data_IF_369919516487
#
_entry.id   IF_369919516487
#
_cell.length_a   1.000
_cell.length_b   1.000
_cell.length_c   1.000
_cell.angle_alpha   90.00
_cell.angle_beta   90.00
_cell.angle_gamma   90.00
#
_symmetry.space_group_name_H-M   'P 1'
#
loop_
_entity.id
_entity.type
_entity.pdbx_description
1 polymer ?
#
# COMPACT_ATOMS: atom_id res chain seq x y z
N UNK A 1 -2.18 -20.14 -3.40
CA UNK A 1 -3.31 -19.90 -1.84
C UNK A 1 -3.59 -18.77 -1.52
N UNK A 2 -4.29 -18.16 -0.99
CA UNK A 2 -3.91 -16.95 0.43
C UNK A 2 -3.36 -17.36 1.32
N UNK A 3 -2.46 -15.76 2.03
CA UNK A 3 -1.31 -15.87 3.10
C UNK A 3 -1.71 -16.67 4.35
N UNK A 4 -3.09 -16.48 4.82
CA UNK A 4 -3.46 -17.78 5.60
C UNK A 4 -3.47 -19.11 5.49
N UNK A 5 -3.61 -19.56 4.19
CA UNK A 5 -2.69 -20.87 3.65
C UNK A 5 -1.73 -20.98 4.17
N UNK A 6 -0.87 -20.04 3.58
CA UNK A 6 0.54 -20.19 3.46
C UNK A 6 1.06 -20.58 4.95
N UNK A 7 0.93 -19.69 5.43
CA UNK A 7 1.22 -19.48 7.31
C UNK A 7 0.68 -20.86 7.18
N UNK A 8 -0.25 -21.45 7.64
CA UNK A 8 -1.23 -22.95 7.66
C UNK A 8 -0.05 -23.91 7.17
N UNK A 9 0.46 -23.87 6.14
CA UNK A 9 0.84 -25.03 5.57
C UNK A 9 2.51 -24.90 5.90
N UNK A 10 3.13 -23.93 6.30
CA UNK A 10 4.08 -23.86 7.01
C UNK A 10 4.47 -23.78 8.28
N UNK A 11 3.83 -23.53 8.88
CA UNK A 11 3.49 -24.17 10.22
C UNK A 11 3.47 -26.06 10.65
N UNK A 12 2.76 -26.64 9.36
CA UNK A 12 2.32 -27.94 9.00
C UNK A 12 3.31 -28.36 8.54
N UNK A 13 4.47 -28.06 7.97
CA UNK A 13 5.52 -28.62 6.92
C UNK A 13 5.12 -28.95 5.59
N UNK A 14 3.36 -29.07 4.88
CA UNK A 14 3.01 -29.31 3.78
C UNK A 14 3.55 -28.12 3.13
N UNK A 15 4.52 -27.50 2.82
CA UNK A 15 4.71 -26.36 1.97
C UNK A 15 5.02 -27.13 0.60
N UNK A 16 4.55 -27.14 -0.65
CA UNK A 16 4.98 -27.53 -2.32
C UNK A 16 6.24 -27.15 -2.34
N UNK A 17 7.43 -27.53 -3.51
CA UNK A 17 8.96 -27.56 -3.77
C UNK A 17 9.25 -26.22 -4.17
N UNK A 18 7.68 -26.12 -5.11
CA UNK A 18 7.60 -24.67 -5.56
C UNK A 18 6.97 -23.66 -4.86
N UNK A 19 7.34 -22.18 -4.64
CA UNK A 19 6.39 -21.60 -4.09
C UNK A 19 6.66 -20.09 -5.55
N UNK A 20 5.55 -19.21 -5.50
CA UNK A 20 5.44 -18.23 -6.28
C UNK A 20 5.00 -17.11 -5.10
N UNK A 21 5.74 -15.78 -5.04
CA UNK A 21 5.22 -14.65 -4.44
C UNK A 21 5.19 -13.49 -4.99
N UNK A 22 3.62 -13.51 -5.47
CA UNK A 22 3.36 -12.00 -6.13
C UNK A 22 2.25 -11.45 -5.18
N UNK A 23 1.85 -10.08 -5.83
CA UNK A 23 1.53 -8.78 -5.07
C UNK A 23 2.00 -7.92 -4.81
N UNK A 24 0.91 -7.16 -4.39
CA UNK A 24 0.91 -5.52 -4.63
C UNK A 24 2.09 -4.93 -2.86
N UNK A 25 2.20 -5.92 -1.87
CA UNK A 25 2.38 -5.91 -0.58
C UNK A 25 3.31 -6.38 -0.38
N UNK A 26 4.38 -5.55 -0.11
CA UNK A 26 6.07 -5.82 -0.31
C UNK A 26 6.50 -6.45 1.13
N UNK A 27 6.37 -5.35 2.35
CA UNK A 27 6.55 -5.65 3.22
C UNK A 27 5.34 -6.89 3.64
N UNK A 28 4.27 -7.57 3.29
CA UNK A 28 3.90 -8.98 3.56
C UNK A 28 4.42 -9.98 2.78
N UNK A 29 4.97 -9.57 1.89
CA UNK A 29 6.06 -10.79 1.15
C UNK A 29 7.35 -11.18 2.10
N UNK A 30 7.95 -9.80 2.36
CA UNK A 30 9.53 -9.92 3.17
C UNK A 30 9.16 -10.99 4.71
N UNK A 31 7.92 -10.12 5.35
CA UNK A 31 7.54 -10.56 6.52
C UNK A 31 6.94 -12.46 6.38
N UNK A 32 6.91 -12.91 4.95
CA UNK A 32 6.23 -14.24 4.33
C UNK A 32 8.16 -14.51 4.14
N UNK A 33 8.56 -14.14 3.89
CA UNK A 33 10.15 -14.52 3.42
C UNK A 33 10.45 -14.94 4.81
N UNK A 34 10.60 -14.18 5.45
CA UNK A 34 11.42 -14.06 6.90
C UNK A 34 11.07 -15.21 7.78
N UNK A 35 9.47 -15.65 7.58
CA UNK A 35 8.74 -16.69 8.42
C UNK A 35 9.18 -17.95 7.79
N UNK A 36 9.47 -17.81 6.42
CA UNK A 36 9.82 -19.24 5.56
C UNK A 36 11.26 -19.76 5.95
N UNK A 37 12.12 -18.45 6.28
CA UNK A 37 13.30 -18.42 6.10
C UNK A 37 13.78 -19.46 8.28
N UNK A 38 12.78 -18.95 9.24
CA UNK A 38 13.17 -18.92 10.29
C UNK A 38 12.63 -20.37 10.29
N UNK A 39 11.50 -20.75 9.49
CA UNK A 39 11.15 -22.50 9.42
C UNK A 39 12.07 -23.21 8.68
N UNK A 40 12.79 -23.32 7.93
CA UNK A 40 13.64 -24.03 6.85
C UNK A 40 15.05 -23.94 7.23
N UNK A 41 15.79 -23.09 7.29
CA UNK A 41 16.81 -22.82 7.93
C UNK A 41 17.34 -22.91 9.24
N UNK A 42 18.52 -23.88 9.60
CA UNK A 42 18.34 -23.61 10.73
C UNK A 42 19.54 -22.70 11.36
N UNK A 43 19.14 -21.91 12.71
CA UNK A 43 19.91 -21.12 13.17
C UNK A 43 21.55 -20.78 13.13
N UNK A 44 22.69 -20.28 12.37
CA UNK A 44 23.43 -20.33 12.09
C UNK A 44 24.21 -20.62 11.07
N UNK A 45 23.04 -21.91 10.54
CA UNK A 45 23.42 -22.12 9.06
C UNK A 45 22.61 -21.56 7.33
N UNK A 46 21.97 -20.32 8.14
CA UNK A 46 21.28 -19.30 6.84
C UNK A 46 22.09 -19.80 5.49
N UNK A 47 23.48 -19.02 5.61
CA UNK A 47 23.91 -18.79 4.47
C UNK A 47 25.04 -19.94 3.78
N UNK A 48 24.95 -21.42 3.98
CA UNK A 48 24.91 -22.68 3.61
C UNK A 48 23.52 -23.27 2.98
N UNK A 49 22.70 -23.00 3.08
CA UNK A 49 21.17 -23.06 2.50
C UNK A 49 20.30 -22.45 1.85
N UNK A 50 20.75 -21.27 1.97
CA UNK A 50 19.82 -20.27 0.96
C UNK A 50 20.76 -19.90 -0.03
N UNK A 51 20.08 -19.33 -0.81
CA UNK A 51 20.75 -18.84 -2.34
C UNK A 51 19.70 -18.52 -3.10
N UNK A 52 20.29 -16.60 -3.27
CA UNK A 52 19.62 -15.54 -3.58
C UNK A 52 20.32 -15.46 -4.93
N UNK A 53 19.49 -15.61 -5.75
CA UNK A 53 19.85 -15.53 -7.46
C UNK A 53 18.89 -14.18 -8.61
N UNK A 54 19.77 -13.50 -8.76
CA UNK A 54 19.16 -12.45 -9.63
C UNK A 54 19.30 -12.34 -10.99
N UNK A 55 18.34 -13.10 -11.74
CA UNK A 55 17.95 -13.39 -13.33
C UNK A 55 19.69 -14.60 -13.56
N UNK A 56 18.92 -15.46 -13.25
CA UNK A 56 19.93 -16.79 -13.33
C UNK A 56 19.75 -17.63 -14.78
N UNK A 57 20.65 -18.27 -15.04
CA UNK A 57 20.20 -19.03 -16.29
C UNK A 57 19.44 -20.53 -15.67
N UNK A 58 18.55 -21.34 -16.78
CA UNK A 58 18.07 -22.48 -15.94
C UNK A 58 19.00 -22.75 -15.54
N UNK A 59 20.11 -23.50 -16.16
CA UNK A 59 20.60 -24.87 -15.36
C UNK A 59 21.70 -24.35 -14.04
N UNK A 60 21.46 -22.95 -13.67
CA UNK A 60 22.42 -22.68 -12.95
C UNK A 60 21.17 -22.76 -11.46
N UNK A 61 19.74 -22.28 -11.88
CA UNK A 61 18.26 -22.77 -10.83
C UNK A 61 18.12 -24.22 -10.97
N UNK A 62 18.45 -25.05 -11.99
CA UNK A 62 18.46 -26.47 -11.59
C UNK A 62 19.67 -27.09 -10.71
N UNK A 63 20.95 -26.74 -10.75
CA UNK A 63 22.00 -26.89 -10.00
C UNK A 63 22.09 -26.47 -8.02
N UNK A 64 21.43 -25.32 -8.35
CA UNK A 64 21.34 -24.81 -6.93
C UNK A 64 20.04 -25.93 -6.48
N UNK A 65 19.11 -26.65 -7.03
CA UNK A 65 17.61 -27.26 -6.64
C UNK A 65 18.39 -28.55 -6.22
N UNK A 66 19.70 -28.81 -7.08
CA UNK A 66 19.41 -29.95 -6.87
C UNK A 66 20.63 -30.60 -5.40
N UNK A 67 21.46 -29.39 -5.06
CA UNK A 67 22.00 -29.57 -4.39
C UNK A 67 22.15 -30.01 -2.90
N UNK A 68 22.25 -30.90 -1.92
CA UNK A 68 21.50 -31.12 -1.07
C UNK A 68 21.57 -30.19 -0.08
N UNK A 69 20.94 -30.10 0.94
CA UNK A 69 20.87 -28.68 2.19
C UNK A 69 22.34 -29.87 3.13
N UNK A 70 22.52 -28.90 3.76
CA UNK A 70 23.95 -28.99 4.69
C UNK A 70 23.41 -28.31 6.51
N UNK A 71 23.15 -29.77 6.83
CA UNK A 71 23.18 -29.92 8.01
C UNK A 71 21.18 -29.46 8.44
N UNK A 72 20.37 -29.41 7.14
CA UNK A 72 19.01 -28.95 7.31
C UNK A 72 18.36 -29.84 6.45
N UNK A 73 17.08 -30.29 6.96
CA UNK A 73 16.03 -30.84 5.80
C UNK A 73 15.88 -30.12 4.47
N UNK A 74 15.89 -29.15 4.13
CA UNK A 74 15.32 -28.30 3.22
C UNK A 74 16.29 -26.83 2.95
N UNK A 75 16.65 -26.67 1.44
CA UNK A 75 17.44 -25.60 1.06
C UNK A 75 16.26 -24.75 0.61
N UNK A 76 16.20 -23.28 0.74
CA UNK A 76 15.64 -22.13 0.08
C UNK A 76 16.85 -21.97 -1.36
N UNK A 77 15.83 -21.56 -2.44
CA UNK A 77 16.74 -21.21 -3.35
C UNK A 77 15.36 -19.77 -4.45
N UNK A 78 15.77 -18.51 -3.90
CA UNK A 78 15.12 -17.47 -4.13
C UNK A 78 15.54 -16.40 -5.15
N UNK A 79 14.49 -16.76 -6.59
CA UNK A 79 15.22 -16.03 -7.58
C UNK A 79 13.69 -14.70 -8.04
N UNK A 80 15.20 -13.88 -7.65
CA UNK A 80 13.93 -12.48 -7.25
C UNK A 80 13.48 -11.91 -9.08
N UNK A 81 12.63 -11.31 -9.41
CA UNK A 81 11.62 -11.43 -10.30
C UNK A 81 12.53 -11.94 -11.56
N UNK A 82 12.03 -13.08 -11.70
CA UNK A 82 12.95 -13.95 -12.65
C UNK A 82 11.73 -13.60 -13.85
N UNK A 83 12.31 -13.59 -15.62
CA UNK A 83 11.90 -12.85 -16.44
C UNK A 83 10.81 -13.92 -16.60
N UNK A 84 10.89 -15.64 -16.71
CA UNK A 84 9.95 -15.87 -17.11
C UNK A 84 8.51 -16.47 -16.30
N UNK A 85 8.74 -14.83 -15.27
CA UNK A 85 7.25 -15.01 -14.10
C UNK A 85 6.57 -14.01 -14.36
N UNK A 86 7.89 -12.90 -14.65
CA UNK A 86 7.35 -11.02 -14.95
C UNK A 86 7.25 -10.70 -16.17
N UNK A 87 7.22 -11.17 -17.17
CA UNK A 87 6.63 -11.49 -18.50
C UNK A 87 7.53 -10.42 -19.36
N UNK A 88 8.65 -10.53 -18.55
CA UNK A 88 9.68 -9.74 -19.12
C UNK A 88 11.07 -10.12 -20.42
N UNK A 89 10.73 -11.90 -20.18
CA UNK A 89 11.65 -12.84 -20.68
C UNK A 89 10.84 -13.61 -21.90
N UNK A 90 11.67 -14.86 -22.62
CA UNK A 90 10.80 -16.07 -23.65
C UNK A 90 10.10 -16.99 -22.55
N UNK A 91 9.51 -17.35 -22.93
CA UNK A 91 9.38 -18.69 -21.96
C UNK A 91 10.79 -20.15 -22.11
N UNK A 92 10.88 -20.16 -20.97
CA UNK A 92 11.73 -21.12 -20.37
C UNK A 92 10.67 -22.38 -20.22
N UNK A 93 10.76 -23.24 -21.16
CA UNK A 93 10.44 -24.42 -21.40
C UNK A 93 10.78 -25.15 -20.84
N UNK A 94 12.31 -25.42 -20.52
CA UNK A 94 13.46 -26.29 -20.10
C UNK A 94 13.27 -26.34 -17.97
N UNK A 95 12.77 -24.61 -18.13
CA UNK A 95 12.63 -24.43 -16.10
C UNK A 95 11.18 -25.13 -15.99
N UNK A 96 10.24 -24.77 -17.11
CA UNK A 96 9.16 -25.20 -16.60
C UNK A 96 8.80 -26.69 -16.55
N UNK A 97 9.65 -27.51 -17.34
CA UNK A 97 9.64 -29.39 -17.78
C UNK A 97 10.00 -29.16 -15.92
N UNK A 98 11.27 -28.68 -15.37
CA UNK A 98 11.98 -29.08 -14.12
C UNK A 98 10.79 -29.23 -13.06
N UNK A 99 10.03 -27.77 -12.81
CA UNK A 99 9.48 -27.67 -11.92
C UNK A 99 8.96 -29.38 -10.80
N UNK A 100 8.14 -30.10 -11.69
CA UNK A 100 7.44 -31.66 -11.12
C UNK A 100 8.64 -32.18 -10.08
N UNK A 101 9.80 -31.90 -10.97
CA UNK A 101 10.48 -33.12 -10.72
C UNK A 101 11.67 -31.87 -9.34
N UNK A 102 11.35 -30.92 -8.97
CA UNK A 102 12.41 -30.10 -7.83
C UNK A 102 12.33 -31.04 -6.48
N UNK A 103 13.39 -31.27 -6.14
CA UNK A 103 13.81 -32.59 -4.80
C UNK A 103 12.74 -31.85 -3.29
N UNK A 104 12.31 -33.09 -2.58
CA UNK A 104 11.24 -32.59 -1.71
C UNK A 104 12.51 -31.65 -0.37
N UNK A 105 13.66 -32.27 -0.95
CA UNK A 105 15.14 -31.68 0.11
C UNK A 105 15.46 -30.10 -0.36
N UNK A 106 14.78 -29.41 -1.28
CA UNK A 106 14.48 -28.11 -1.25
C UNK A 106 13.80 -27.18 -1.69
N UNK A 107 13.42 -25.81 -1.71
CA UNK A 107 12.20 -24.99 -1.77
C UNK A 107 12.89 -23.68 -2.81
N UNK A 108 11.77 -23.86 -3.94
CA UNK A 108 12.38 -22.90 -4.99
C UNK A 108 10.80 -21.82 -4.89
N UNK A 109 11.68 -20.66 -4.20
CA UNK A 109 10.71 -19.45 -4.68
C UNK A 109 10.66 -18.59 -5.67
N UNK A 110 9.89 -18.18 -6.57
CA UNK A 110 9.85 -17.33 -6.88
C UNK A 110 9.32 -16.08 -6.33
N UNK A 111 10.59 -15.28 -6.85
CA UNK A 111 10.11 -13.20 -5.66
C UNK A 111 9.57 -12.34 -6.40
N UNK A 112 8.37 -12.03 -6.50
CA UNK A 112 8.08 -10.85 -7.83
C UNK A 112 7.55 -10.06 -6.87
N UNK A 113 8.47 -8.77 -7.64
CA UNK A 113 8.50 -7.29 -6.74
C UNK A 113 7.05 -6.69 -6.90
N UNK A 114 6.18 -7.37 -7.69
CA UNK A 114 4.51 -6.83 -8.13
C UNK A 114 4.08 -7.93 -8.28
N UNK A 115 2.59 -7.76 -9.71
CA UNK A 115 2.16 -9.23 -9.97
C UNK A 115 3.00 -9.56 -10.92
N UNK A 116 2.92 -11.26 -11.14
CA UNK A 116 3.42 -12.03 -11.95
C UNK A 116 2.39 -11.98 -12.90
N UNK A 117 2.88 -12.40 -14.70
CA UNK A 117 2.47 -12.56 -15.28
C UNK A 117 1.18 -13.39 -15.78
N UNK A 118 0.19 -14.11 -15.26
CA UNK A 118 -0.85 -15.09 -15.55
C UNK A 118 -0.54 -15.75 -16.97
N UNK A 119 -0.57 -14.92 -17.91
CA UNK A 119 -0.22 -15.82 -18.81
C UNK A 119 0.95 -16.59 -19.70
N UNK A 120 1.74 -16.68 -18.15
CA UNK A 120 3.15 -17.33 -18.63
C UNK A 120 3.15 -18.49 -17.87
N UNK A 121 3.67 -19.42 -19.42
CA UNK A 121 3.49 -21.14 -18.74
C UNK A 121 3.77 -21.71 -17.24
N UNK A 122 5.10 -20.95 -16.96
CA UNK A 122 5.65 -21.32 -15.68
C UNK A 122 4.54 -20.86 -14.73
N UNK A 123 3.71 -19.47 -14.62
CA UNK A 123 2.75 -19.34 -13.97
C UNK A 123 1.28 -20.40 -13.61
N UNK A 124 1.27 -20.89 -14.81
CA UNK A 124 0.06 -21.68 -14.83
C UNK A 124 1.14 -23.32 -13.86
N UNK A 125 2.01 -23.62 -14.41
CA UNK A 125 2.52 -24.59 -13.68
C UNK A 125 2.74 -24.72 -12.25
N UNK A 126 3.55 -23.83 -11.71
CA UNK A 126 3.25 -23.31 -10.18
C UNK A 126 1.76 -23.43 -9.49
N UNK A 127 1.10 -22.28 -10.36
CA UNK A 127 -0.69 -23.18 -9.96
C UNK A 127 -1.51 -24.21 -9.78
N UNK A 128 -1.08 -25.18 -10.82
CA UNK A 128 -1.16 -26.32 -10.84
C UNK A 128 -0.82 -27.45 -9.50
N UNK A 129 0.93 -26.83 -9.29
CA UNK A 129 1.37 -27.41 -8.00
C UNK A 129 0.76 -26.72 -6.19
N UNK A 130 -0.01 -25.87 -7.06
CA UNK A 130 -0.71 -24.98 -5.29
C UNK A 130 0.38 -24.07 -4.73
N UNK A 131 1.35 -23.77 -5.39
CA UNK A 131 2.82 -22.80 -4.71
C UNK A 131 2.54 -21.43 -5.09
N UNK A 132 1.28 -20.90 -5.73
CA UNK A 132 1.21 -19.36 -5.78
C UNK A 132 0.48 -18.60 -4.55
N UNK A 133 1.39 -17.76 -3.37
CA UNK A 133 0.71 -17.25 -2.95
C UNK A 133 0.51 -15.61 -2.97
N UNK A 134 -0.73 -15.11 -3.08
CA UNK A 134 -1.08 -13.72 -3.78
C UNK A 134 -0.95 -12.64 -2.33
N UNK A 135 -0.50 -11.67 -2.53
CA UNK A 135 -0.14 -10.86 -1.63
C UNK A 135 -0.53 -9.63 -2.14
N UNK A 136 -2.18 -9.67 -2.75
CA UNK A 136 -3.11 -8.60 -2.65
C UNK A 136 -3.06 -7.54 -1.57
N UNK A 137 -2.87 -6.01 -2.15
CA UNK A 137 -3.57 -4.82 -1.61
C UNK A 137 -4.38 -4.94 -0.17
N UNK A 138 -3.83 -4.42 0.76
CA UNK A 138 -5.23 -4.96 1.87
C UNK A 138 -6.26 -3.51 1.51
N UNK A 139 -7.67 -3.50 1.72
CA UNK A 139 -8.80 -2.73 1.68
C UNK A 139 -9.59 -2.52 2.69
N UNK A 140 -10.48 -2.39 3.13
CA UNK A 140 -11.54 -1.81 4.15
C UNK A 140 -11.51 -3.07 5.11
N UNK A 141 -12.32 -3.54 5.21
CA UNK A 141 -12.35 -4.67 6.81
C UNK A 141 -11.31 -5.15 6.97
N UNK A 142 -10.21 -5.61 5.82
CA UNK A 142 -9.32 -6.69 6.22
C UNK A 142 -7.76 -5.17 6.35
N UNK A 143 -7.74 -4.41 5.93
CA UNK A 143 -7.02 -3.42 6.74
C UNK A 143 -6.74 -3.15 7.86
N UNK A 144 -8.41 -2.89 8.37
CA UNK A 144 -8.41 -2.42 9.53
C UNK A 144 -8.16 -3.67 10.49
N UNK A 145 -8.69 -4.75 10.10
CA UNK A 145 -8.43 -6.10 10.68
C UNK A 145 -6.26 -6.20 10.92
N UNK A 146 -5.98 -5.65 10.15
CA UNK A 146 -4.00 -5.70 9.87
C UNK A 146 -3.81 -4.91 10.83
N UNK A 147 -4.25 -3.51 11.33
CA UNK A 147 -3.91 -2.22 12.05
C UNK A 147 -4.12 -3.11 13.82
N UNK A 148 -5.40 -3.85 13.71
CA UNK A 148 -5.73 -3.84 15.01
C UNK A 148 -4.75 -5.35 15.71
N UNK A 149 -4.94 -5.91 15.02
CA UNK A 149 -4.10 -7.48 15.03
C UNK A 149 -2.39 -7.01 15.09
N UNK A 150 -1.86 -5.78 14.48
CA UNK A 150 -0.55 -5.36 14.58
C UNK A 150 0.07 -4.49 16.11
N UNK A 151 -1.58 -3.85 16.44
CA UNK A 151 -1.43 -3.33 18.03
C UNK A 151 -1.60 -4.22 18.96
N UNK A 152 -2.43 -5.52 18.93
CA UNK A 152 -2.34 -6.60 19.49
C UNK A 152 -1.19 -7.49 19.94
N UNK A 153 -0.09 -7.14 18.57
CA UNK A 153 0.88 -7.94 18.36
C UNK A 153 2.06 -7.56 19.61
N UNK A 154 1.93 -5.80 19.13
CA UNK A 154 2.88 -5.04 20.51
C UNK A 154 2.40 -4.91 21.61
N UNK A 155 1.44 -5.73 22.18
CA UNK A 155 0.58 -5.62 23.38
C UNK A 155 -0.29 -4.44 23.85
N UNK A 156 -1.01 -4.21 22.71
CA UNK A 156 -1.52 -2.48 22.84
C UNK A 156 -3.41 -3.17 22.26
N UNK A 157 -4.22 -2.34 22.93
CA UNK A 157 -6.07 -3.04 22.55
C UNK A 157 -5.94 -1.59 21.50
N UNK A 158 -6.68 -1.60 20.25
CA UNK A 158 -6.90 -0.27 19.56
C UNK A 158 -8.22 -1.25 19.13
N UNK A 159 -9.27 -0.62 19.13
CA UNK A 159 -10.48 -0.36 18.51
C UNK A 159 -10.76 0.03 16.80
N UNK A 160 -11.47 -0.18 16.30
CA UNK A 160 -11.34 -0.47 14.54
C UNK A 160 -11.53 1.17 13.91
N UNK A 161 -12.22 2.10 15.37
CA UNK A 161 -12.84 3.46 15.11
C UNK A 161 -10.96 4.01 14.95
N UNK A 162 -10.42 3.53 16.00
CA UNK A 162 -8.60 4.38 16.16
C UNK A 162 -7.87 4.20 14.78
N UNK A 163 -8.20 2.55 14.59
CA UNK A 163 -7.78 1.72 13.37
C UNK A 163 -7.46 2.33 12.21
N UNK A 164 -8.76 2.25 11.89
CA UNK A 164 -9.65 3.49 10.28
C UNK A 164 -8.81 4.92 10.73
N UNK A 165 -9.03 5.68 11.72
CA UNK A 165 -8.27 7.02 11.42
C UNK A 165 -6.87 6.69 11.70
N UNK A 166 -6.23 6.39 11.81
CA UNK A 166 -4.61 5.89 11.16
C UNK A 166 -4.89 5.39 10.17
N UNK A 167 -5.32 4.52 9.63
CA UNK A 167 -5.03 4.50 7.81
C UNK A 167 -5.50 5.43 7.10
N UNK A 168 -6.73 6.45 7.76
CA UNK A 168 -6.94 7.57 7.46
C UNK A 168 -5.19 8.92 7.12
N UNK A 169 -4.50 8.85 8.14
CA UNK A 169 -3.71 9.33 8.27
C UNK A 169 -2.64 9.21 7.82
N UNK A 170 -2.19 7.87 7.93
CA UNK A 170 -0.73 6.72 7.46
C UNK A 170 -1.03 6.86 5.87
N UNK A 171 -2.44 6.33 5.43
CA UNK A 171 -2.48 6.03 4.43
C UNK A 171 -2.82 4.28 4.43
N UNK A 172 -3.06 3.48 2.69
CA UNK A 172 -3.14 1.93 3.03
C UNK A 172 -2.14 1.28 2.85
N UNK A 173 -0.72 1.79 2.98
CA UNK A 173 0.62 1.19 2.70
C UNK A 173 1.35 0.11 4.33
N UNK A 174 0.85 -0.83 4.13
CA UNK A 174 1.22 -1.94 5.02
C UNK A 174 2.68 -1.75 6.45
N UNK A 175 3.34 -1.58 5.42
CA UNK A 175 4.98 -0.78 5.78
C UNK A 175 4.74 0.00 6.44
N UNK A 176 4.10 1.15 6.29
CA UNK A 176 4.20 2.33 7.37
C UNK A 176 3.21 2.45 8.25
N UNK A 177 2.08 1.71 8.09
CA UNK A 177 1.38 1.34 8.89
C UNK A 177 1.88 0.58 9.92
N UNK A 178 2.64 -0.63 10.13
CA UNK A 178 3.64 -1.14 11.24
C UNK A 178 4.76 0.14 12.06
N UNK A 179 5.36 0.21 11.11
CA UNK A 179 6.35 1.58 11.43
C UNK A 179 5.35 2.49 12.01
N UNK A 180 4.28 3.19 12.22
CA UNK A 180 3.15 4.46 12.62
C UNK A 180 2.96 3.84 14.11
N UNK A 181 2.23 2.20 13.79
CA UNK A 181 2.19 1.58 14.90
C UNK A 181 2.93 0.74 16.19
N UNK A 182 4.14 0.81 15.98
CA UNK A 182 5.61 0.71 16.58
C UNK A 182 5.58 1.82 17.62
N UNK A 183 5.72 2.91 17.00
CA UNK A 183 5.59 4.15 17.50
C UNK A 183 4.79 4.63 18.44
N UNK A 184 3.66 4.34 18.05
CA UNK A 184 2.62 4.54 18.74
C UNK A 184 1.85 3.83 19.59
N UNK A 185 2.56 2.38 19.73
CA UNK A 185 2.69 1.36 21.04
C UNK A 185 3.51 1.98 21.93
N UNK A 186 5.04 1.96 21.11
CA UNK A 186 5.93 2.36 22.27
C UNK A 186 5.63 3.61 23.04
N UNK A 187 4.85 4.90 22.36
CA UNK A 187 4.86 5.83 23.27
C UNK A 187 3.84 5.85 24.12
N UNK A 188 2.60 4.89 24.07
CA UNK A 188 1.56 4.23 24.63
C UNK A 188 2.23 3.76 26.38
N UNK A 189 3.20 3.65 26.20
CA UNK A 189 4.26 2.90 27.78
C UNK A 189 3.09 2.00 28.05
N UNK A 190 3.00 1.76 29.51
CA UNK A 190 2.33 1.19 30.24
C UNK A 190 0.59 1.14 29.91
N UNK A 191 0.48 1.65 29.45
CA UNK A 191 -1.39 1.92 28.88
C UNK A 191 -1.63 0.50 27.72
N UNK A 192 -2.75 -0.23 28.34
CA UNK A 192 -3.06 -1.40 27.65
C UNK A 192 -3.29 -0.80 26.00
N UNK A 193 -4.04 0.12 26.09
CA UNK A 193 -4.95 0.88 24.59
C UNK A 193 -4.26 1.83 24.47
N UNK A 194 -4.60 1.99 22.82
CA UNK A 194 -4.11 3.30 22.04
C UNK A 194 -5.47 3.80 21.80
N UNK A 195 -5.22 5.38 21.64
CA UNK A 195 -6.68 6.19 21.00
C UNK A 195 -5.96 7.07 20.45
N UNK A 196 -7.16 7.54 19.59
CA UNK A 196 -7.19 8.95 18.13
C UNK A 196 -6.85 10.08 18.61
N UNK A 197 -6.48 10.39 20.02
CA UNK A 197 -5.32 11.47 20.21
C UNK A 197 -3.72 11.14 20.02
N UNK A 198 -3.47 9.72 20.18
CA UNK A 198 -2.52 9.15 20.08
C UNK A 198 -2.02 9.44 18.68
N UNK A 199 -2.90 8.85 17.85
CA UNK A 199 -2.67 9.36 16.52
C UNK A 199 -2.72 10.54 16.01
N UNK A 200 -3.89 11.34 16.59
CA UNK A 200 -3.13 12.73 16.17
C UNK A 200 -2.30 13.14 16.97
N UNK A 201 -1.23 12.82 17.66
CA UNK A 201 -0.21 13.46 18.13
C UNK A 201 0.67 12.92 17.42
N UNK A 202 1.19 11.72 17.19
CA UNK A 202 2.20 10.90 16.71
C UNK A 202 2.36 10.34 15.76
N UNK A 203 1.07 10.26 14.67
CA UNK A 203 1.46 9.91 13.51
C UNK A 203 2.02 10.70 12.21
N UNK A 204 2.51 10.28 11.52
CA UNK A 204 3.16 10.76 10.49
C UNK A 204 1.80 10.76 9.20
N UNK A 205 1.45 12.35 9.05
CA UNK A 205 -0.30 12.20 7.31
C UNK A 205 0.87 12.18 6.68
N UNK A 206 0.41 11.54 5.81
CA UNK A 206 0.06 11.03 4.15
C UNK A 206 -0.21 12.06 3.46
N UNK A 207 0.97 12.26 2.28
CA UNK A 207 0.25 13.30 1.37
C UNK A 207 -1.09 13.48 0.95
N UNK A 208 -1.98 12.14 0.99
CA UNK A 208 -3.33 12.17 1.17
C UNK A 208 -4.17 13.24 1.92
N UNK A 209 -3.48 12.60 3.24
CA UNK A 209 -4.27 13.81 4.47
C UNK A 209 -3.73 15.18 4.33
N UNK A 210 -2.76 15.10 4.09
CA UNK A 210 -2.12 16.41 4.32
C UNK A 210 -2.75 17.36 3.08
N UNK A 211 -2.93 17.05 1.75
CA UNK A 211 -4.14 17.74 0.84
C UNK A 211 -5.45 17.58 1.22
N UNK A 212 -6.02 16.79 2.13
CA UNK A 212 -7.32 16.45 2.74
C UNK A 212 -7.24 18.05 3.94
N UNK A 213 -6.56 18.23 4.70
CA UNK A 213 -6.26 19.35 5.72
C UNK A 213 -5.84 20.85 5.12
N UNK A 214 -5.42 20.37 3.94
CA UNK A 214 -5.33 21.84 2.98
C UNK A 214 -6.39 22.21 2.49
N UNK A 215 -7.40 20.93 2.00
CA UNK A 215 -8.57 21.55 1.55
C UNK A 215 -9.76 21.98 2.66
N UNK A 216 -9.21 21.67 4.13
CA UNK A 216 -9.80 21.86 4.81
C UNK A 216 -10.10 23.50 5.55
N UNK A 217 -8.21 23.27 5.88
CA UNK A 217 -7.77 24.60 5.98
C UNK A 217 -8.02 25.82 5.36
N UNK A 218 -8.55 25.61 3.59
CA UNK A 218 -8.93 26.38 2.71
C UNK A 218 -10.24 26.81 2.78
N UNK A 219 -11.39 25.75 3.42
CA UNK A 219 -12.80 25.64 3.46
C UNK A 219 -13.06 26.90 4.73
N UNK A 220 -11.99 26.56 5.76
CA UNK A 220 -12.28 27.51 7.06
C UNK A 220 -11.52 28.66 6.62
N UNK A 221 -10.70 29.10 6.04
CA UNK A 221 -10.18 30.66 5.13
C UNK A 221 -8.94 30.41 6.35
N UNK A 222 -8.40 29.39 6.79
CA UNK A 222 -7.38 29.48 7.42
C UNK A 222 -5.90 29.20 6.27
N UNK A 223 -5.78 30.71 5.57
CA UNK A 223 -4.97 31.31 4.61
C UNK A 223 -3.16 30.88 5.38
N UNK A 224 -2.83 31.14 6.22
CA UNK A 224 -2.04 31.09 6.73
C UNK A 224 -1.46 29.50 6.76
N UNK A 225 -2.03 28.52 7.41
CA UNK A 225 -2.32 27.08 7.66
C UNK A 225 -2.21 26.33 6.36
N UNK A 226 -3.20 27.10 5.18
CA UNK A 226 -3.17 26.07 3.92
C UNK A 226 -1.62 26.30 3.40
N UNK A 227 -0.85 27.36 3.08
CA UNK A 227 0.49 28.01 2.70
C UNK A 227 1.28 26.65 3.17
N UNK A 228 1.38 26.94 4.72
CA UNK A 228 2.08 26.38 5.45
C UNK A 228 2.14 24.68 4.89
N UNK A 229 0.82 24.26 5.01
CA UNK A 229 0.76 23.04 4.63
C UNK A 229 1.48 22.52 3.59
N UNK A 230 1.32 23.09 2.40
CA UNK A 230 1.77 23.25 0.84
C UNK A 230 3.03 23.00 0.51
N UNK A 231 3.56 24.02 1.64
CA UNK A 231 5.03 24.39 1.87
C UNK A 231 5.99 23.41 2.40
N UNK A 232 5.22 23.34 3.55
CA UNK A 232 5.72 21.55 4.21
C UNK A 232 5.69 20.08 3.17
N UNK A 233 5.15 20.14 2.47
CA UNK A 233 4.54 19.10 1.68
C UNK A 233 6.16 19.46 0.63
N UNK A 234 5.79 20.10 -0.24
CA UNK A 234 7.10 20.63 -1.01
C UNK A 234 8.74 20.30 -0.75
N UNK A 235 8.78 21.02 1.05
CA UNK A 235 10.28 21.01 1.64
C UNK A 235 10.39 19.45 1.57
N UNK A 236 9.11 18.75 1.89
CA UNK A 236 9.33 16.58 2.55
C UNK A 236 9.68 16.29 1.25
N UNK A 237 9.80 16.99 0.11
CA UNK A 237 9.94 15.79 -0.71
C UNK A 237 9.19 15.59 -2.26
N UNK A 238 7.32 16.34 -1.79
CA UNK A 238 6.14 15.40 -2.64
C UNK A 238 6.79 16.81 -3.50
N UNK A 239 6.20 15.88 -4.87
CA UNK A 239 6.12 15.94 -6.16
C UNK A 239 5.05 17.07 -6.46
N UNK A 240 5.20 18.86 -6.72
CA UNK A 240 4.46 19.50 -7.10
C UNK A 240 3.12 19.16 -7.75
N UNK A 241 3.38 18.27 -8.85
CA UNK A 241 2.38 17.62 -9.81
C UNK A 241 1.49 16.97 -8.96
N UNK A 242 2.36 15.62 -7.98
CA UNK A 242 1.29 15.03 -7.05
C UNK A 242 0.36 15.63 -6.23
N UNK A 243 0.72 16.96 -5.96
CA UNK A 243 0.05 17.37 -4.74
C UNK A 243 -0.89 18.30 -5.67
N UNK A 244 -1.25 18.71 -6.85
CA UNK A 244 -2.35 19.12 -7.41
C UNK A 244 -2.84 18.21 -7.82
N UNK A 245 -2.81 16.95 -8.29
CA UNK A 245 -3.17 15.93 -9.00
C UNK A 245 -4.36 15.63 -7.26
N UNK A 246 -3.76 15.74 -6.23
CA UNK A 246 -4.22 15.27 -5.18
C UNK A 246 -5.38 16.50 -5.11
N UNK A 247 -5.29 17.34 -5.14
CA UNK A 247 -6.19 18.17 -5.05
C UNK A 247 -7.25 18.52 -5.95
N UNK A 248 -6.97 18.36 -7.26
CA UNK A 248 -8.00 17.83 -8.63
C UNK A 248 -9.02 16.57 -7.84
N UNK A 249 -8.44 15.98 -7.37
CA UNK A 249 -9.00 14.60 -6.70
C UNK A 249 -9.81 14.92 -6.06
N UNK A 250 -9.54 15.94 -4.52
CA UNK A 250 -10.27 16.48 -3.33
C UNK A 250 -11.24 17.01 -3.75
N UNK A 251 -11.55 18.22 -5.04
CA UNK A 251 -12.20 18.91 -5.24
C UNK A 251 -13.76 18.26 -5.69
N UNK A 252 -12.30 16.96 -6.97
CA UNK A 252 -13.74 16.30 -7.39
C UNK A 252 -14.64 15.31 -6.29
N UNK A 253 -14.09 14.93 -5.61
CA UNK A 253 -14.74 14.29 -4.31
C UNK A 253 -15.71 15.23 -3.94
N UNK A 254 -15.62 16.17 -3.21
CA UNK A 254 -16.82 17.15 -2.69
C UNK A 254 -17.80 17.67 -4.08
N UNK A 255 -17.37 17.88 -5.17
CA UNK A 255 -18.29 17.81 -6.40
C UNK A 255 -19.44 16.28 -6.18
N UNK A 256 -19.10 15.54 -6.31
CA UNK A 256 -19.49 14.48 -6.49
C UNK A 256 -20.66 14.16 -4.98
N UNK A 257 -20.18 14.55 -3.71
CA UNK A 257 -21.23 14.71 -2.64
C UNK A 257 -22.01 15.67 -3.24
N UNK A 258 -21.49 16.89 -3.21
CA UNK A 258 -22.52 17.78 -3.91
C UNK A 258 -24.12 17.20 -4.67
N UNK A 259 -23.35 16.36 -5.63
CA UNK A 259 -24.15 15.43 -7.10
C UNK A 259 -25.27 14.83 -6.10
N UNK A 260 -24.85 14.00 -5.49
CA UNK A 260 -25.51 12.81 -4.62
C UNK A 260 -26.19 13.13 -3.34
N UNK A 261 -25.50 14.52 -3.01
CA UNK A 261 -26.90 15.16 -1.82
C UNK A 261 -28.15 16.12 -2.58
N UNK A 262 -27.83 16.53 -3.99
CA UNK A 262 -28.85 16.98 -4.33
C UNK A 262 -29.81 15.78 -5.28
N UNK A 263 -29.11 14.31 -5.67
CA UNK A 263 -30.05 13.67 -6.04
C UNK A 263 -30.62 12.55 -4.82
N UNK A 264 -30.34 13.41 -3.45
CA UNK A 264 -31.37 13.03 -2.19
C UNK A 264 -30.42 10.89 -1.83
N UNK A 265 -29.22 10.49 -1.90
CA UNK A 265 -28.93 9.60 -2.16
C UNK A 265 -28.36 9.61 -0.34
N UNK A 266 -28.47 8.37 0.19
CA UNK A 266 -28.59 8.23 1.82
C UNK A 266 -26.93 8.65 2.22
N UNK A 267 -26.33 8.60 3.43
CA UNK A 267 -24.79 8.84 3.24
C UNK A 267 -24.46 7.22 3.51
N UNK A 268 -24.83 6.16 3.68
CA UNK A 268 -24.13 5.07 3.17
C UNK A 268 -23.66 4.63 1.90
N UNK A 269 -24.66 5.12 1.11
CA UNK A 269 -24.39 5.46 -0.59
C UNK A 269 -23.50 6.20 -0.54
N UNK A 270 -23.06 7.08 -0.35
CA UNK A 270 -21.93 8.45 -0.38
C UNK A 270 -20.87 7.83 0.35
N UNK A 271 -21.25 7.28 1.53
CA UNK A 271 -19.66 7.26 1.76
C UNK A 271 -19.12 5.68 1.27
N UNK A 272 -20.05 4.61 0.43
CA UNK A 272 -19.75 2.76 0.06
C UNK A 272 -18.90 4.01 -1.64
N UNK A 273 -19.81 4.73 -2.25
CA UNK A 273 -19.06 5.47 -3.39
C UNK A 273 -18.09 6.01 -3.57
N UNK A 274 -17.48 6.87 -2.37
CA UNK A 274 -16.46 7.37 -1.83
C UNK A 274 -15.33 6.20 -1.60
N UNK A 275 -15.39 5.19 -0.79
CA UNK A 275 -14.50 4.19 -0.31
C UNK A 275 -13.90 5.07 1.07
N UNK A 276 -14.99 5.97 1.87
CA UNK A 276 -13.98 6.47 2.85
C UNK A 276 -15.04 6.20 4.17
N UNK A 277 -13.89 6.09 5.08
CA UNK A 277 -14.67 5.75 6.65
C UNK A 277 -15.45 6.58 6.99
N UNK A 278 -15.95 5.93 8.15
CA UNK A 278 -17.20 6.81 8.52
C UNK A 278 -17.15 8.26 8.87
N UNK A 279 -16.12 8.47 9.67
CA UNK A 279 -15.70 9.96 10.38
C UNK A 279 -15.54 10.72 9.66
N UNK A 280 -14.62 10.67 8.66
CA UNK A 280 -13.97 11.21 7.62
C UNK A 280 -14.89 11.54 6.33
N UNK A 281 -16.62 10.89 6.27
CA UNK A 281 -17.76 11.39 5.52
C UNK A 281 -18.15 12.61 5.94
N UNK A 282 -17.95 12.58 7.32
CA UNK A 282 -18.69 13.49 7.92
C UNK A 282 -18.21 15.38 7.60
N UNK A 283 -16.67 14.34 7.67
CA UNK A 283 -15.70 16.00 7.44
C UNK A 283 -15.67 16.12 5.53
N UNK A 284 -15.74 15.38 4.89
CA UNK A 284 -16.17 15.65 3.66
C UNK A 284 -17.23 16.39 3.49
N UNK A 285 -18.67 16.18 3.87
CA UNK A 285 -19.48 16.62 4.07
C UNK A 285 -19.78 17.79 4.54
N UNK A 286 -18.90 18.45 5.31
CA UNK A 286 -18.52 19.75 5.94
C UNK A 286 -18.14 20.65 4.87
N UNK A 287 -16.58 20.35 4.47
CA UNK A 287 -16.08 21.25 3.25
C UNK A 287 -17.16 21.05 1.83
N UNK A 288 -17.81 19.93 1.68
CA UNK A 288 -18.43 20.41 0.45
C UNK A 288 -19.83 21.05 1.05
N UNK A 289 -20.44 21.18 2.14
CA UNK A 289 -20.96 22.37 2.17
C UNK A 289 -21.21 23.67 1.90
N UNK A 290 -20.03 24.01 2.59
CA UNK A 290 -18.99 25.49 2.61
C UNK A 290 -18.70 25.67 1.23
N UNK A 291 -19.05 25.51 -0.14
CA UNK A 291 -19.37 25.61 -1.38
C UNK A 291 -20.65 25.60 -1.79
N UNK A 292 -20.81 26.42 -2.45
CA UNK A 292 -22.19 26.34 -3.53
C UNK A 292 -21.56 25.50 -4.61
N UNK A 293 -22.45 24.81 -5.24
CA UNK A 293 -22.30 24.12 -6.33
C UNK A 293 -21.76 24.96 -7.70
N UNK A 294 -21.65 26.27 -7.86
CA UNK A 294 -20.78 26.69 -8.62
C UNK A 294 -19.33 27.40 -8.85
N UNK A 295 -19.45 27.83 -6.83
CA UNK A 295 -18.07 27.43 -6.58
C UNK A 295 -17.01 26.31 -6.76
N UNK A 296 -17.40 24.88 -6.37
CA UNK A 296 -16.91 23.42 -6.56
C UNK A 296 -16.42 23.58 -8.06
N UNK A 297 -17.69 23.91 -8.71
CA UNK A 297 -16.83 23.54 -10.21
C UNK A 297 -16.12 24.70 -10.97
N UNK A 298 -16.06 25.70 -10.11
CA UNK A 298 -14.89 26.74 -10.46
C UNK A 298 -13.67 26.28 -10.23
N UNK A 299 -13.39 25.74 -8.48
CA UNK A 299 -12.13 25.17 -8.20
C UNK A 299 -11.78 23.98 -8.93
N UNK A 300 -12.79 23.39 -9.09
CA UNK A 300 -12.34 22.33 -10.32
C UNK A 300 -11.74 22.52 -11.21
N UNK A 301 -12.34 23.76 -12.11
CA UNK A 301 -11.56 24.20 -13.10
C UNK A 301 -10.30 24.83 -13.00
N UNK A 302 -10.05 25.27 -11.32
CA UNK A 302 -9.02 26.17 -11.50
C UNK A 302 -7.84 24.68 -11.62
N UNK A 303 -8.21 24.01 -10.42
CA UNK A 303 -7.05 22.68 -10.71
C UNK A 303 -6.88 22.34 -11.74
N UNK A 304 -7.39 22.21 -12.80
CA UNK A 304 -7.68 21.46 -14.14
C UNK A 304 -6.50 22.76 -15.15
N UNK A 305 -6.78 23.59 -15.07
CA UNK A 305 -6.63 24.40 -15.67
C UNK A 305 -4.81 25.09 -15.40
N UNK A 306 -4.50 24.87 -14.00
CA UNK A 306 -2.93 24.76 -13.11
C UNK A 306 -2.42 23.79 -13.75
N UNK A 307 -3.06 22.63 -13.87
CA UNK A 307 -2.50 20.82 -14.37
C UNK A 307 -2.49 21.10 -15.86
N UNK A 308 -3.32 21.88 -16.38
CA UNK A 308 -3.00 22.13 -17.97
C UNK A 308 -1.64 22.65 -18.11
N UNK A 309 -1.64 24.33 -17.60
CA UNK A 309 -0.30 24.75 -17.54
C UNK A 309 0.52 24.03 -17.32
N UNK A 310 0.71 23.55 -16.52
CA UNK A 310 2.18 23.25 -15.64
C UNK A 310 2.27 21.78 -17.03
N UNK A 311 1.55 21.25 -17.50
CA UNK A 311 1.94 19.94 -18.29
C UNK A 311 2.14 20.57 -19.84
N UNK A 312 1.62 21.75 -20.14
CA UNK A 312 2.07 22.24 -21.36
C UNK A 312 3.45 23.30 -20.83
N UNK A 313 4.27 23.60 -20.22
CA UNK A 313 5.72 24.43 -19.65
C UNK A 313 4.93 25.45 -19.83
N UNK A 314 3.54 25.93 -19.76
CA UNK A 314 3.16 27.60 -19.81
C UNK A 314 3.44 28.00 -18.02
N UNK A 315 3.43 27.18 -17.01
CA UNK A 315 3.26 27.71 -15.86
C UNK A 315 4.75 27.01 -15.18
N UNK A 316 5.26 28.01 -13.84
CA UNK A 316 6.49 27.24 -13.55
C UNK A 316 5.68 26.72 -12.12
N UNK A 317 6.14 25.36 -11.70
CA UNK A 317 5.18 24.61 -10.63
C UNK A 317 4.95 25.03 -9.22
N UNK A 318 6.08 25.47 -8.57
CA UNK A 318 5.82 26.12 -7.54
C UNK A 318 4.75 27.51 -6.78
N UNK A 319 4.82 28.47 -8.58
CA UNK A 319 4.41 29.39 -8.15
C UNK A 319 2.77 29.50 -8.68
N UNK A 320 2.59 27.97 -9.81
CA UNK A 320 1.63 28.01 -10.05
C UNK A 320 0.66 27.61 -8.92
N UNK A 321 1.75 26.15 -8.08
CA UNK A 321 0.68 25.94 -6.64
C UNK A 321 0.14 26.74 -6.23
N UNK A 322 0.96 27.57 -5.56
CA UNK A 322 0.74 28.74 -4.73
C UNK A 322 -0.29 29.72 -5.00
N UNK A 323 -0.19 30.10 -6.23
CA UNK A 323 -1.18 31.06 -6.82
C UNK A 323 -2.41 30.02 -7.09
N UNK A 324 -2.43 28.80 -7.08
CA UNK A 324 -4.03 28.18 -7.00
C UNK A 324 -4.61 28.62 -6.02
N UNK A 325 -4.05 27.88 -4.69
CA UNK A 325 -4.17 27.89 -3.23
C UNK A 325 -4.85 29.41 -3.27
N UNK A 326 -4.10 30.50 -3.68
CA UNK A 326 -4.68 31.69 -3.27
C UNK A 326 -5.86 31.89 -3.68
N UNK A 327 -6.00 31.14 -4.76
CA UNK A 327 -7.16 31.58 -5.95
C UNK A 327 -8.43 30.24 -5.37
N UNK A 328 -8.51 29.42 -4.67
CA UNK A 328 -9.26 28.67 -3.91
C UNK A 328 -9.64 29.51 -2.56
N UNK A 329 -8.93 29.91 -2.21
CA UNK A 329 -9.26 30.53 -1.01
C UNK A 329 -10.21 31.85 -1.17
N UNK A 330 -9.61 32.68 -2.29
CA UNK A 330 -10.48 33.79 -2.53
C UNK A 330 -12.18 33.28 -3.36
N UNK A 331 -12.06 31.73 -4.00
CA UNK A 331 -13.61 31.41 -4.26
C UNK A 331 -14.74 31.49 -3.06
N UNK A 332 -14.44 31.52 -2.35
CA UNK A 332 -15.52 31.67 -0.76
C UNK A 332 -16.03 33.30 -0.02
N UNK A 333 -14.44 34.20 -0.68
CA UNK A 333 -15.00 35.86 -0.57
C UNK A 333 -15.84 36.08 -1.34
N UNK A 334 -16.65 35.44 -2.29
CA UNK A 334 -17.38 35.77 -3.19
C UNK A 334 -18.44 35.03 -3.28
#
# INVERSE_FOLDING_TARGET
MVRKDFEKALADGSLPSVLLFEGEEEQMKQDALAALRKTLLPAGMEEMNEMVLDDPETDQVIAAAETLPFLADRRLIVLRDHPAVTGRGEADDKLVAYLPSVPSTAVLLFYCTGKSDARKKLYTAVKKMGGIVTFARLSGAELTRFVTDAFHEAGKECDARTADYLIFTVGSDAGSLRSEIAKIASYAGERPSVTADDVSALATPSTECTVFQLVDAVVTGQKKRALILMKNQLLNGTEPAAMLALLLRQYRFLQHIKIMQYEKKSRDFIRSALGVPPFALDQYIRQASAYTGGQIKQAVALCFETEYGFKSGRLQVNSALEALIIKLLNLREI
#
